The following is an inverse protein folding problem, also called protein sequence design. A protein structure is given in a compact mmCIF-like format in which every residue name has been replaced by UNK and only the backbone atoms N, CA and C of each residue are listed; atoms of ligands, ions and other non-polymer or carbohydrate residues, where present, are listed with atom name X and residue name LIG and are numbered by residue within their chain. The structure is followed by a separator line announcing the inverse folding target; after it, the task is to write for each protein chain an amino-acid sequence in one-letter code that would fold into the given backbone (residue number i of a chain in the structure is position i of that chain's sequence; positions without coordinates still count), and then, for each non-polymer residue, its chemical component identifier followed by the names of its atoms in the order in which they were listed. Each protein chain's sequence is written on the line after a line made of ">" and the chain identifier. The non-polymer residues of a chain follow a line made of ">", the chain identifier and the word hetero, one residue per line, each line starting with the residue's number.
data_IF_616324570185
#
_entry.id   IF_616324570185
#
_cell.length_a   1.000
_cell.length_b   1.000
_cell.length_c   1.000
_cell.angle_alpha   90.00
_cell.angle_beta   90.00
_cell.angle_gamma   90.00
#
_symmetry.space_group_name_H-M   'P 1'
#
loop_
_entity.id
_entity.type
_entity.pdbx_description
1 polymer ?
#
# COMPACT_ATOMS: atom_id res chain seq x y z
N UNK A 1 7.14 8.47 -5.07
CA UNK A 1 7.01 8.10 -6.59
C UNK A 1 6.89 6.21 -5.83
N UNK A 2 5.67 5.56 -6.11
CA UNK A 2 5.49 4.27 -6.18
C UNK A 2 5.38 2.92 -7.46
N UNK A 3 6.50 2.64 -8.32
CA UNK A 3 6.66 1.87 -9.45
C UNK A 3 5.33 1.02 -9.46
N UNK A 4 5.02 0.34 -10.48
CA UNK A 4 4.31 -0.41 -11.27
C UNK A 4 4.85 -1.58 -10.18
N UNK A 5 3.73 -2.35 -9.39
CA UNK A 5 3.79 -3.61 -9.35
C UNK A 5 3.03 -4.37 -9.39
N UNK A 6 3.39 -5.82 -9.95
CA UNK A 6 2.74 -6.81 -10.97
C UNK A 6 2.26 -7.50 -9.43
N UNK A 7 3.07 -7.56 -8.40
CA UNK A 7 2.39 -8.39 -7.15
C UNK A 7 1.66 -7.15 -6.38
N UNK A 8 0.65 -7.80 -5.48
CA UNK A 8 -0.12 -7.09 -4.40
C UNK A 8 0.15 -6.34 -3.49
N UNK A 9 1.41 -7.75 -2.79
CA UNK A 9 2.33 -7.72 -1.35
C UNK A 9 3.64 -6.97 -1.77
N UNK A 10 4.34 -7.06 -2.70
CA UNK A 10 5.22 -5.70 -3.19
C UNK A 10 4.75 -4.42 -2.82
N UNK A 11 3.06 -4.53 -3.75
CA UNK A 11 3.17 -2.51 -3.35
C UNK A 11 2.60 -2.37 -2.12
N UNK A 12 1.99 -3.00 -1.32
CA UNK A 12 1.82 -3.21 -0.23
C UNK A 12 2.49 -2.58 1.31
N UNK A 13 4.29 -3.51 0.36
CA UNK A 13 5.08 -3.56 1.47
C UNK A 13 5.94 -2.42 0.76
N UNK A 14 5.90 -1.75 -0.09
CA UNK A 14 6.56 -0.06 -0.78
C UNK A 14 5.75 0.97 0.03
N UNK A 15 4.29 0.53 0.16
CA UNK A 15 3.54 1.84 0.01
C UNK A 15 4.27 1.61 1.99
N UNK A 16 3.96 0.89 2.31
CA UNK A 16 4.31 0.79 3.87
C UNK A 16 5.63 1.21 4.44
N UNK A 17 6.90 1.26 3.46
CA UNK A 17 7.72 1.78 3.82
C UNK A 17 7.85 2.87 3.28
N UNK A 18 7.28 3.78 2.52
CA UNK A 18 7.03 4.68 2.45
C UNK A 18 6.42 5.61 3.62
N UNK A 19 5.52 5.24 3.73
CA UNK A 19 4.83 5.56 5.28
C UNK A 19 6.03 6.02 5.94
N UNK A 20 6.71 4.86 6.69
CA UNK A 20 7.66 5.09 7.60
C UNK A 20 8.58 6.23 7.33
N UNK A 21 9.07 6.19 5.62
CA UNK A 21 10.63 7.40 5.62
C UNK A 21 10.03 8.25 5.28
N UNK A 22 8.63 8.74 5.36
CA UNK A 22 8.22 10.09 5.40
C UNK A 22 7.76 10.69 6.97
N UNK A 23 8.07 9.95 8.09
CA UNK A 23 7.12 9.98 9.33
C UNK A 23 5.79 10.39 9.59
N UNK A 24 5.68 9.71 8.71
CA UNK A 24 3.41 9.74 7.84
C UNK A 24 2.49 8.46 9.03
N UNK A 25 3.46 7.65 9.26
CA UNK A 25 3.07 6.89 10.17
C UNK A 25 4.37 6.32 11.11
N UNK A 26 4.09 5.67 12.11
CA UNK A 26 5.25 4.83 13.31
C UNK A 26 4.75 3.25 13.67
N UNK A 27 5.89 2.80 13.85
CA UNK A 27 5.76 1.62 13.79
C UNK A 27 4.72 1.06 15.59
N UNK A 28 4.13 0.03 14.97
CA UNK A 28 2.54 -0.73 15.81
C UNK A 28 1.23 0.27 15.49
N UNK A 29 1.48 1.09 14.50
CA UNK A 29 0.09 1.78 13.75
C UNK A 29 -0.66 1.00 13.00
N UNK A 30 -2.16 1.32 13.15
CA UNK A 30 -2.82 0.81 11.94
C UNK A 30 -2.73 1.27 10.95
N UNK A 31 -2.82 0.59 9.26
CA UNK A 31 -2.70 1.01 8.19
C UNK A 31 -3.86 0.48 7.55
N UNK A 32 -4.58 1.40 7.27
CA UNK A 32 -5.85 0.75 5.78
C UNK A 32 -5.40 1.21 4.77
N UNK A 33 -5.21 0.11 3.80
CA UNK A 33 -4.64 0.82 2.25
C UNK A 33 -5.72 0.12 1.51
N UNK A 34 -6.70 0.75 0.32
CA UNK A 34 -7.62 0.48 -0.56
C UNK A 34 -6.58 0.71 -1.79
N UNK A 35 -6.93 -0.50 -2.37
CA UNK A 35 -6.30 -0.70 -4.01
C UNK A 35 -6.87 -1.46 -4.81
N UNK A 36 -6.48 -1.53 -6.55
CA UNK A 36 -7.15 -2.08 -7.21
C UNK A 36 -6.21 -2.69 -8.37
N UNK A 37 -6.25 -4.20 -8.31
CA UNK A 37 -5.41 -4.67 -8.92
C UNK A 37 -5.92 -5.16 -10.33
N UNK A 38 -5.08 -5.08 -11.37
CA UNK A 38 -3.33 -4.84 -11.35
C UNK A 38 -3.29 -3.54 -11.12
N UNK A 39 -2.77 -2.58 -10.58
CA UNK A 39 -2.21 -1.30 -10.60
C UNK A 39 -1.96 -0.50 -11.96
N UNK A 40 -1.94 0.23 -12.54
CA UNK A 40 -3.30 1.29 -12.19
C UNK A 40 -4.36 1.00 -13.33
N UNK A 41 -5.49 -0.23 -13.42
CA UNK A 41 -6.50 0.03 -13.50
C UNK A 41 -7.63 0.88 -13.15
N UNK A 42 -7.63 2.25 -13.88
CA UNK A 42 -8.76 2.95 -13.28
C UNK A 42 -10.60 2.26 -12.91
N UNK A 43 -10.59 2.57 -11.68
CA UNK A 43 -11.96 1.79 -11.68
C UNK A 43 -12.13 0.35 -11.43
N UNK A 44 -11.33 0.24 -10.70
CA UNK A 44 -11.10 -1.85 -10.70
C UNK A 44 -10.66 -2.14 -9.35
N UNK A 45 -11.25 -0.84 -8.05
CA UNK A 45 -10.95 -1.17 -6.42
C UNK A 45 -11.19 -2.38 -6.54
N UNK A 46 -10.45 -3.25 -5.67
CA UNK A 46 -11.02 -4.35 -5.26
C UNK A 46 -9.95 -5.13 -4.04
N UNK A 47 -9.72 -4.27 -3.30
CA UNK A 47 -8.84 -4.66 -2.23
C UNK A 47 -8.63 -3.61 -1.09
N UNK A 48 -9.28 -4.33 0.30
CA UNK A 48 -8.67 -3.62 0.88
C UNK A 48 -7.84 -4.65 2.04
N UNK A 49 -6.41 -3.54 2.45
CA UNK A 49 -5.88 -4.41 3.45
C UNK A 49 -5.44 -3.45 4.89
N UNK A 50 -5.41 -4.50 5.23
CA UNK A 50 -5.24 -3.88 6.71
C UNK A 50 -4.10 -4.35 7.55
N UNK A 51 -2.92 -3.41 8.29
CA UNK A 51 -1.66 -4.20 8.37
C UNK A 51 -1.05 -3.07 9.51
N UNK A 52 -0.85 -3.75 10.27
CA UNK A 52 -0.15 -3.21 11.62
C UNK A 52 1.63 -3.27 10.83
N UNK A 53 2.47 -1.40 11.27
CA UNK A 53 3.51 -0.85 10.73
C UNK A 53 4.54 -2.14 11.76
#
# INVERSE_FOLDING_TARGET
>A
YIPFQSDTDDGISRVLAKLLERGLAAPGDLVVITAGMPLPAKGRSNTVHVSKL
#
